data_IF_378215511013
#
_entry.id   IF_378215511013
#
_cell.length_a   1.000
_cell.length_b   1.000
_cell.length_c   1.000
_cell.angle_alpha   90.00
_cell.angle_beta   90.00
_cell.angle_gamma   90.00
#
_symmetry.space_group_name_H-M   'P 1'
#
loop_
_entity.id
_entity.type
_entity.pdbx_description
1 polymer ?
#
# COMPACT_ATOMS: atom_id res chain seq x y z
N UNK A 1 22.99 19.14 75.20
CA UNK A 1 22.19 19.19 73.90
C UNK A 1 22.87 18.34 73.03
N UNK A 2 22.08 17.78 72.09
CA UNK A 2 22.51 16.76 71.59
C UNK A 2 22.48 17.10 70.02
N UNK A 3 23.63 17.39 69.15
CA UNK A 3 23.74 17.55 68.22
C UNK A 3 23.51 16.67 66.63
N UNK A 4 21.98 16.69 66.42
CA UNK A 4 21.60 16.13 65.65
C UNK A 4 22.44 16.75 63.85
N UNK A 5 23.54 15.52 63.80
CA UNK A 5 23.91 15.74 62.44
C UNK A 5 23.62 14.73 61.35
N UNK A 6 22.44 15.99 60.66
CA UNK A 6 21.72 15.72 59.47
C UNK A 6 22.92 14.97 58.12
N UNK A 7 23.42 14.20 57.98
CA UNK A 7 24.17 13.44 56.64
C UNK A 7 22.99 13.31 55.88
N UNK A 8 23.10 14.30 54.80
CA UNK A 8 22.15 14.26 53.21
C UNK A 8 23.17 12.93 52.61
N UNK A 9 22.21 11.91 52.64
CA UNK A 9 22.63 11.17 51.21
C UNK A 9 22.22 12.08 50.31
N UNK A 10 22.73 12.41 49.07
CA UNK A 10 22.78 12.31 47.85
C UNK A 10 22.21 10.95 47.30
N UNK A 11 21.35 10.83 46.57
CA UNK A 11 21.00 10.05 45.84
C UNK A 11 20.89 10.29 44.36
N UNK A 12 21.70 9.79 43.91
CA UNK A 12 21.96 10.32 42.24
C UNK A 12 21.49 9.28 41.95
N UNK A 13 20.22 9.41 41.21
CA UNK A 13 18.93 8.81 40.46
C UNK A 13 20.31 9.01 39.25
N UNK A 14 20.54 7.79 38.79
CA UNK A 14 20.97 7.79 37.36
C UNK A 14 19.82 7.31 36.10
N UNK A 15 19.50 8.62 35.58
CA UNK A 15 18.64 8.73 34.36
C UNK A 15 18.90 7.84 33.37
N UNK A 16 18.29 6.44 33.67
CA UNK A 16 18.73 5.68 32.06
C UNK A 16 17.48 5.61 30.79
N UNK A 17 18.17 6.84 30.07
CA UNK A 17 17.59 7.18 29.05
C UNK A 17 17.67 5.98 28.00
N UNK A 18 16.45 5.72 28.06
CA UNK A 18 15.89 4.50 27.39
C UNK A 18 15.80 4.94 25.76
N UNK A 19 17.19 4.93 24.83
CA UNK A 19 16.64 5.36 23.57
C UNK A 19 15.64 3.98 23.09
N UNK A 20 14.20 4.57 23.00
CA UNK A 20 13.35 3.38 22.51
C UNK A 20 14.18 3.73 20.99
N UNK A 21 14.83 2.67 20.29
CA UNK A 21 15.16 3.25 18.96
C UNK A 21 13.53 2.94 18.26
N UNK A 22 12.81 4.23 17.92
CA UNK A 22 12.07 3.88 16.86
C UNK A 22 13.12 3.12 15.85
N UNK A 23 11.90 2.04 15.39
CA UNK A 23 12.57 1.42 14.46
C UNK A 23 11.41 2.41 13.12
N UNK A 24 12.49 2.27 11.93
CA UNK A 24 11.18 3.23 11.26
C UNK A 24 10.53 2.08 10.77
N UNK A 25 9.41 2.57 11.00
CA UNK A 25 8.30 1.28 10.33
C UNK A 25 8.86 1.79 8.75
N UNK A 26 9.78 0.84 8.26
CA UNK A 26 9.80 0.80 6.71
C UNK A 26 8.90 0.56 6.03
N UNK A 27 7.98 1.80 5.52
CA UNK A 27 6.53 1.70 5.12
C UNK A 27 7.26 1.29 3.55
N UNK A 28 6.75 -0.36 3.65
CA UNK A 28 7.24 -0.88 2.65
C UNK A 28 6.16 -0.46 1.25
N UNK A 29 6.19 0.71 0.68
CA UNK A 29 5.10 1.25 -0.78
C UNK A 29 5.07 -0.55 -1.42
N UNK A 30 4.15 -0.36 -1.89
CA UNK A 30 3.65 -1.45 -2.34
C UNK A 30 4.40 -1.60 -3.58
N UNK A 31 5.32 -2.35 -3.85
CA UNK A 31 6.35 -2.54 -4.84
C UNK A 31 5.74 -3.80 -5.58
N UNK A 32 5.21 -4.74 -4.87
CA UNK A 32 4.87 -6.07 -5.84
C UNK A 32 4.04 -5.73 -7.02
N UNK A 33 3.09 -4.75 -7.12
CA UNK A 33 2.38 -4.55 -8.40
C UNK A 33 3.63 -3.91 -9.72
N UNK A 34 4.27 -3.56 -9.13
CA UNK A 34 4.88 -2.71 -10.20
C UNK A 34 5.78 -2.92 -11.43
N UNK A 35 5.59 -4.94 -11.05
CA UNK A 35 6.66 -5.73 -12.42
C UNK A 35 5.76 -6.19 -13.25
N UNK A 36 4.27 -6.37 -13.20
CA UNK A 36 3.45 -7.03 -13.88
C UNK A 36 2.72 -6.20 -14.90
N UNK A 37 2.56 -5.21 -14.91
CA UNK A 37 1.73 -4.31 -16.32
C UNK A 37 2.25 -4.73 -17.35
N UNK A 38 3.06 -5.96 -18.02
CA UNK A 38 3.53 -6.38 -19.44
C UNK A 38 2.69 -6.31 -20.31
N UNK A 39 2.66 -5.73 -20.91
CA UNK A 39 1.34 -5.59 -22.05
C UNK A 39 0.22 -4.33 -22.08
N UNK A 40 0.63 -3.61 -21.35
CA UNK A 40 0.06 -1.90 -21.37
C UNK A 40 0.77 -1.32 -22.04
N UNK A 41 0.47 -0.50 -23.28
CA UNK A 41 1.95 -0.13 -23.63
C UNK A 41 2.30 1.22 -22.68
N UNK A 42 3.60 1.17 -22.30
CA UNK A 42 4.14 2.31 -21.92
C UNK A 42 4.28 3.70 -22.07
N UNK A 43 4.18 3.15 -23.82
CA UNK A 43 3.67 4.97 -24.32
C UNK A 43 2.67 5.76 -23.84
N UNK A 44 2.05 5.45 -23.63
CA UNK A 44 0.16 5.69 -23.00
C UNK A 44 0.53 6.50 -21.51
N UNK A 45 1.33 6.00 -20.77
CA UNK A 45 1.33 6.18 -19.40
C UNK A 45 3.03 7.02 -18.82
N UNK A 46 2.69 8.04 -18.20
CA UNK A 46 4.09 8.44 -17.67
C UNK A 46 4.25 7.73 -16.24
N UNK A 47 5.15 7.93 -16.04
CA UNK A 47 6.29 7.31 -14.66
C UNK A 47 5.12 7.68 -13.61
N UNK A 48 4.82 8.95 -12.97
CA UNK A 48 3.54 9.46 -12.57
C UNK A 48 2.22 9.21 -12.51
N UNK A 49 1.75 8.84 -13.77
CA UNK A 49 0.26 8.25 -13.91
C UNK A 49 0.41 6.82 -13.65
N UNK A 50 1.18 5.99 -13.73
CA UNK A 50 1.51 4.64 -13.05
C UNK A 50 1.98 4.84 -11.14
N UNK A 51 2.42 6.00 -10.72
CA UNK A 51 2.06 5.85 -9.57
C UNK A 51 0.96 6.42 -9.01
N UNK A 52 0.05 7.41 -9.58
CA UNK A 52 -1.15 7.32 -9.28
C UNK A 52 -2.13 5.49 -9.28
N UNK A 53 -2.10 5.49 -10.21
CA UNK A 53 -2.96 4.21 -10.38
C UNK A 53 -2.28 2.78 -9.25
N UNK A 54 -1.11 3.22 -8.95
CA UNK A 54 -0.76 1.83 -7.80
C UNK A 54 -1.20 2.64 -6.33
N UNK A 55 -1.25 3.76 -5.85
CA UNK A 55 -1.67 4.33 -5.36
C UNK A 55 -3.32 4.78 -4.85
N UNK A 56 -4.27 4.39 -6.52
CA UNK A 56 -5.56 3.95 -6.24
C UNK A 56 -5.98 2.55 -5.55
N UNK A 57 -4.82 1.84 -6.75
CA UNK A 57 -5.29 0.10 -6.23
C UNK A 57 -4.85 -0.14 -4.82
N UNK A 58 -4.00 0.50 -4.15
CA UNK A 58 -3.36 0.16 -2.71
C UNK A 58 -4.60 0.41 -1.83
N UNK A 59 -5.57 1.65 -1.91
CA UNK A 59 -6.08 2.50 -1.50
C UNK A 59 -7.67 1.41 -1.93
N UNK A 60 -7.65 1.16 -2.85
CA UNK A 60 -9.03 -0.29 -2.74
C UNK A 60 -8.81 -1.14 -2.52
N UNK A 61 -7.88 -1.81 -2.31
CA UNK A 61 -7.36 -3.29 -2.04
C UNK A 61 -6.71 -3.31 -0.26
N UNK A 62 -7.52 -2.40 0.34
CA UNK A 62 -6.88 -1.31 1.51
C UNK A 62 -7.99 -1.61 2.67
N UNK A 63 -9.10 -1.17 1.35
CA UNK A 63 -10.45 -0.94 2.25
C UNK A 63 -10.62 -2.16 2.97
N UNK A 64 -11.66 -2.46 4.22
CA UNK A 64 -12.03 -3.07 5.13
C UNK A 64 -13.36 -2.74 5.36
N UNK A 65 -14.92 -3.72 5.28
CA UNK A 65 -14.24 -4.71 4.70
C UNK A 65 -14.30 -4.68 3.07
N UNK A 66 -13.79 -5.50 2.11
CA UNK A 66 -13.85 -5.47 0.65
C UNK A 66 -15.24 -5.89 0.61
N UNK A 67 -15.88 -5.80 -0.68
CA UNK A 67 -16.78 -6.18 -1.18
C UNK A 67 -16.87 -6.04 -2.76
N UNK A 68 -17.46 -7.14 -3.20
CA UNK A 68 -17.67 -6.91 -4.86
C UNK A 68 -18.65 -6.36 -5.35
N UNK A 69 -17.78 -5.21 -6.45
CA UNK A 69 -18.29 -3.98 -7.12
C UNK A 69 -17.62 -2.86 -6.05
N UNK A 70 -17.29 -2.91 -5.69
CA UNK A 70 -16.85 -1.46 -4.81
C UNK A 70 -15.15 -1.19 -6.08
N UNK A 71 -15.35 0.06 -6.43
CA UNK A 71 -14.28 1.14 -7.36
C UNK A 71 -13.82 1.53 -6.44
N UNK A 72 -12.78 2.29 -7.20
CA UNK A 72 -11.43 3.15 -7.16
C UNK A 72 -11.27 3.99 -8.61
N UNK A 73 -11.55 4.99 -9.00
CA UNK A 73 -11.49 5.75 -9.71
C UNK A 73 -9.84 6.37 -9.82
N UNK A 74 -9.09 6.78 -10.85
CA UNK A 74 -7.37 7.10 -10.46
C UNK A 74 -6.97 7.92 -11.74
N UNK A 75 -6.34 8.97 -11.35
CA UNK A 75 -6.11 10.15 -12.37
C UNK A 75 -4.50 10.50 -12.49
N UNK A 76 -3.97 9.90 -13.33
CA UNK A 76 -2.84 10.46 -13.29
C UNK A 76 -2.29 11.81 -13.78
N UNK A 77 -1.24 12.88 -13.68
CA UNK A 77 -1.18 13.97 -13.81
C UNK A 77 -1.03 14.51 -15.76
N UNK A 78 -0.67 12.97 -16.56
CA UNK A 78 -0.56 13.23 -18.24
C UNK A 78 -2.22 13.27 -18.64
N UNK A 79 -3.27 13.35 -17.63
CA UNK A 79 -4.51 13.23 -18.25
C UNK A 79 -5.15 11.77 -18.61
N UNK A 80 -3.87 10.53 -18.08
CA UNK A 80 -4.26 9.05 -18.22
C UNK A 80 -4.83 9.03 -16.43
N UNK A 81 -6.06 8.08 -17.00
CA UNK A 81 -7.19 7.78 -15.66
C UNK A 81 -7.61 6.39 -16.46
N UNK A 82 -8.91 6.19 -15.27
CA UNK A 82 -9.51 4.88 -15.63
C UNK A 82 -10.47 4.97 -14.04
N UNK A 83 -11.09 3.90 -13.82
CA UNK A 83 -11.39 2.73 -12.84
C UNK A 83 -10.80 1.09 -12.83
N UNK A 84 -10.81 1.18 -10.99
CA UNK A 84 -10.70 -0.14 -10.77
C UNK A 84 -11.61 -0.76 -10.03
N UNK A 85 -11.76 -1.96 -9.89
CA UNK A 85 -13.35 -2.58 -9.44
C UNK A 85 -12.80 -4.28 -9.22
N UNK A 86 -12.99 -4.41 -8.23
CA UNK A 86 -13.39 -5.82 -7.60
C UNK A 86 -14.67 -6.62 -8.28
N UNK A 87 -14.15 -7.15 -9.14
CA UNK A 87 -14.94 -8.39 -9.64
C UNK A 87 -15.40 -9.64 -9.03
N UNK A 88 -14.38 -10.21 -7.88
CA UNK A 88 -14.63 -11.39 -7.25
C UNK A 88 -14.02 -11.21 -5.81
N UNK A 89 -13.84 -11.87 -4.96
CA UNK A 89 -13.47 -11.85 -3.95
C UNK A 89 -13.36 -13.53 -3.72
N UNK A 90 -12.35 -14.26 -3.38
CA UNK A 90 -11.93 -15.35 -3.06
C UNK A 90 -10.77 -15.50 -1.82
N UNK A 91 -10.25 -17.30 -1.85
CA UNK A 91 -9.38 -17.43 -1.24
C UNK A 91 -8.32 -18.62 -2.23
N UNK A 92 -7.08 -18.31 -2.27
CA UNK A 92 -6.51 -19.50 -3.04
C UNK A 92 -5.14 -19.93 -2.20
N UNK A 93 -5.17 -20.98 -1.97
CA UNK A 93 -3.75 -21.18 -1.25
C UNK A 93 -3.68 -21.00 -0.19
N UNK A 94 -4.76 -20.79 0.91
CA UNK A 94 -4.86 -20.23 1.75
C UNK A 94 -4.95 -18.61 2.04
N UNK A 95 -4.63 -17.95 1.07
CA UNK A 95 -4.48 -16.27 0.73
C UNK A 95 -5.67 -15.73 0.57
N UNK A 96 -6.20 -14.65 1.01
CA UNK A 96 -7.03 -13.83 0.29
C UNK A 96 -6.67 -13.36 -0.66
N UNK A 97 -7.83 -13.23 -1.71
CA UNK A 97 -7.88 -12.71 -3.38
C UNK A 97 -8.74 -11.98 -3.28
N UNK A 98 -8.33 -11.73 -5.03
CA UNK A 98 -9.15 -9.86 -5.43
C UNK A 98 -9.53 -10.38 -6.47
N UNK A 99 -10.42 -10.40 -7.31
CA UNK A 99 -9.97 -10.63 -9.25
C UNK A 99 -10.74 -9.02 -9.20
N UNK A 100 -10.20 -8.15 -9.86
CA UNK A 100 -10.02 -6.65 -10.08
C UNK A 100 -10.17 -6.35 -11.50
N UNK A 101 -11.24 -5.59 -11.97
CA UNK A 101 -11.11 -5.52 -13.31
C UNK A 101 -10.33 -4.15 -13.49
N UNK A 102 -9.38 -3.58 -13.56
CA UNK A 102 -8.53 -2.59 -14.17
C UNK A 102 -8.73 -1.77 -15.77
N UNK A 103 -9.35 -0.42 -15.52
CA UNK A 103 -10.02 0.06 -16.95
C UNK A 103 -8.79 1.23 -17.06
N UNK A 104 -8.01 1.52 -18.29
CA UNK A 104 -7.11 2.58 -18.38
C UNK A 104 -7.88 3.35 -19.76
N UNK A 105 -7.36 4.39 -19.67
CA UNK A 105 -7.64 5.69 -20.68
C UNK A 105 -6.68 6.25 -20.57
N UNK A 106 -5.77 6.47 -21.40
CA UNK A 106 -4.20 6.97 -21.97
C UNK A 106 -5.09 8.40 -22.21
N UNK A 107 -3.81 9.16 -21.75
CA UNK A 107 -3.88 11.17 -22.54
C UNK A 107 -4.32 10.70 -24.45
N UNK A 108 -3.99 9.67 -25.21
CA UNK A 108 -3.90 9.55 -26.66
C UNK A 108 -4.65 8.64 -26.79
N UNK A 109 -5.26 7.95 -26.44
CA UNK A 109 -6.04 5.88 -26.31
C UNK A 109 -7.08 6.39 -26.92
N UNK A 110 -7.00 6.05 -28.25
CA UNK A 110 -8.58 6.23 -29.28
C UNK A 110 -9.27 5.22 -28.70
N UNK A 111 -8.90 4.02 -28.00
CA UNK A 111 -9.59 2.80 -26.98
C UNK A 111 -9.42 3.18 -25.72
N UNK A 112 -10.40 2.39 -24.84
CA UNK A 112 -10.01 2.00 -23.73
C UNK A 112 -9.52 0.72 -23.25
N UNK A 113 -8.45 0.86 -22.87
CA UNK A 113 -7.97 -0.55 -22.52
C UNK A 113 -8.54 -1.47 -21.00
N UNK A 114 -8.85 -2.87 -20.90
CA UNK A 114 -9.20 -3.55 -19.93
C UNK A 114 -8.92 -4.74 -19.83
N UNK A 115 -8.01 -4.61 -18.43
CA UNK A 115 -7.75 -5.75 -17.79
C UNK A 115 -8.37 -6.17 -16.47
N UNK A 116 -8.22 -7.58 -16.57
CA UNK A 116 -8.54 -8.47 -15.40
C UNK A 116 -7.18 -9.13 -14.40
N UNK A 117 -6.76 -8.84 -13.24
CA UNK A 117 -5.85 -8.79 -12.69
C UNK A 117 -6.54 -9.44 -11.49
N UNK A 118 -5.51 -11.07 -10.98
CA UNK A 118 -5.66 -11.65 -9.82
C UNK A 118 -4.64 -10.74 -9.00
N UNK A 119 -4.84 -10.55 -7.39
CA UNK A 119 -4.44 -10.36 -6.42
C UNK A 119 -4.53 -11.06 -5.67
N UNK A 120 -3.55 -11.83 -4.57
CA UNK A 120 -3.37 -12.15 -3.22
C UNK A 120 -2.68 -11.41 -2.53
N UNK A 121 -2.93 -11.80 -0.93
CA UNK A 121 -2.19 -10.96 -0.11
C UNK A 121 -1.39 -12.09 0.60
N UNK A 122 -0.33 -11.84 0.98
CA UNK A 122 1.07 -12.52 1.52
C UNK A 122 0.92 -12.80 2.94
N UNK A 123 1.79 -13.50 3.52
CA UNK A 123 1.95 -13.64 5.29
C UNK A 123 2.44 -12.63 5.39
N UNK A 124 3.34 -11.71 4.85
CA UNK A 124 3.17 -9.94 5.26
C UNK A 124 2.33 -9.00 5.31
N UNK A 125 1.08 -9.59 4.13
CA UNK A 125 -0.17 -8.88 4.77
C UNK A 125 0.26 -7.57 2.99
N UNK A 126 1.04 -7.93 2.26
CA UNK A 126 1.45 -7.65 0.70
C UNK A 126 0.45 -8.28 -0.03
N UNK A 127 -0.13 -7.10 -0.77
CA UNK A 127 -1.12 -7.54 -2.70
C UNK A 127 -0.07 -8.55 -3.12
N UNK A 128 0.24 -9.27 -3.92
CA UNK A 128 0.86 -10.10 -4.81
C UNK A 128 0.10 -10.57 -5.98
N UNK A 129 0.51 -9.99 -7.81
CA UNK A 129 -0.26 -11.05 -8.55
C UNK A 129 -0.11 -12.56 -8.08
N UNK A 130 -1.48 -12.64 -8.42
CA UNK A 130 -1.64 -14.15 -8.50
C UNK A 130 -0.94 -15.39 -9.99
N UNK A 131 -0.82 -15.98 -9.68
CA UNK A 131 -0.29 -16.98 -10.47
C UNK A 131 -1.54 -17.50 -11.40
#
# INVERSE_FOLDING_TARGET
MPDFSMKRTLSTLAFVASLGGLCPLAAHAATPLRGYMFGIPNSTMSKADWSAFYAAASSLLGQMPSTVGQTQDWQGPSGAHGTLKIEKIYQEHNMPCRAVHAQFNGKQAAHTLNYNIAVCRDAQGEWRLGS
#
